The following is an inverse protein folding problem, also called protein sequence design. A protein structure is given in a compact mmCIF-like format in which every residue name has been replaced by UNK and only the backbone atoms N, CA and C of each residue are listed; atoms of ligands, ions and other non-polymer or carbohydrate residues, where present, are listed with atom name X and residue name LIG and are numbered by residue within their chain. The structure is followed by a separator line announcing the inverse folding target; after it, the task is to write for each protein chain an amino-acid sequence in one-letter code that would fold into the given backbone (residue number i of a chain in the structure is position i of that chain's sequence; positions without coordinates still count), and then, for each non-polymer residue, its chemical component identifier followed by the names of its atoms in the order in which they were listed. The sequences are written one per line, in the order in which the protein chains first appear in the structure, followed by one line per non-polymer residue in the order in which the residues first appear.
data_IF_828195695030
#
_entry.id   IF_828195695030
#
_cell.length_a   1.000
_cell.length_b   1.000
_cell.length_c   1.000
_cell.angle_alpha   90.00
_cell.angle_beta   90.00
_cell.angle_gamma   90.00
#
_symmetry.space_group_name_H-M   'P 1'
#
loop_
_entity.id
_entity.type
_entity.pdbx_description
1 polymer ?
#
# COMPACT_ATOMS: atom_id res chain seq x y z
N UNK A 1 -34.90 -58.68 7.50
CA UNK A 1 -34.55 -58.44 8.24
C UNK A 1 -33.99 -56.50 8.82
N UNK A 2 -34.48 -56.82 10.17
CA UNK A 2 -33.81 -55.04 10.75
C UNK A 2 -32.75 -54.31 10.39
N UNK A 3 -33.05 -53.27 10.10
CA UNK A 3 -33.00 -51.90 11.06
C UNK A 3 -32.73 -51.48 12.21
N UNK A 4 -31.84 -50.43 11.48
CA UNK A 4 -31.65 -49.43 12.64
C UNK A 4 -31.09 -48.25 12.19
N UNK A 5 -31.58 -47.20 12.55
CA UNK A 5 -31.28 -46.07 11.88
C UNK A 5 -30.24 -45.27 13.01
N UNK A 6 -29.78 -43.89 12.18
CA UNK A 6 -28.37 -43.37 13.15
C UNK A 6 -29.19 -42.15 13.38
N UNK A 7 -28.99 -42.20 14.84
CA UNK A 7 -29.16 -40.42 15.50
C UNK A 7 -28.89 -39.38 15.46
N UNK A 8 -29.06 -38.22 15.13
CA UNK A 8 -28.71 -37.50 14.96
C UNK A 8 -27.83 -36.35 15.95
N UNK A 9 -26.79 -35.68 16.29
CA UNK A 9 -25.95 -35.35 17.19
C UNK A 9 -26.52 -34.11 17.59
N UNK A 10 -26.63 -33.86 19.17
CA UNK A 10 -27.77 -32.65 19.72
C UNK A 10 -26.97 -31.53 19.14
N UNK A 11 -27.48 -30.39 19.00
CA UNK A 11 -26.61 -28.54 19.14
C UNK A 11 -26.45 -28.16 20.34
N UNK A 12 -25.58 -27.85 20.66
CA UNK A 12 -25.66 -27.12 22.28
C UNK A 12 -25.69 -25.77 21.83
N UNK A 13 -26.82 -25.13 22.24
CA UNK A 13 -26.83 -23.40 22.38
C UNK A 13 -25.93 -23.45 24.01
N UNK A 14 -25.20 -22.47 23.75
CA UNK A 14 -24.51 -22.21 24.85
C UNK A 14 -25.08 -20.59 24.90
N UNK A 15 -26.27 -20.26 26.16
CA UNK A 15 -26.11 -19.00 26.28
C UNK A 15 -24.96 -18.55 27.40
N UNK A 16 -25.18 -17.16 27.80
CA UNK A 16 -24.29 -16.50 28.24
C UNK A 16 -24.66 -15.93 29.61
N UNK A 17 -24.28 -16.43 31.13
CA UNK A 17 -24.61 -16.33 31.84
C UNK A 17 -23.78 -16.68 33.20
N UNK A 18 -22.47 -16.09 34.06
CA UNK A 18 -22.00 -16.09 35.49
C UNK A 18 -20.66 -15.27 35.40
N UNK A 19 -20.79 -14.39 35.77
CA UNK A 19 -19.40 -14.10 36.56
C UNK A 19 -19.38 -14.82 38.10
N UNK A 20 -18.11 -15.17 38.75
CA UNK A 20 -17.65 -14.62 39.40
C UNK A 20 -16.75 -13.29 40.65
N UNK A 21 -17.97 -12.87 41.55
CA UNK A 21 -16.79 -11.92 41.97
C UNK A 21 -16.21 -12.69 42.76
N UNK A 22 -14.67 -11.49 42.90
CA UNK A 22 -13.72 -12.08 43.85
C UNK A 22 -13.35 -10.67 44.41
N UNK A 23 -13.91 -10.89 45.72
CA UNK A 23 -13.90 -9.59 46.79
C UNK A 23 -12.36 -9.05 47.15
N UNK A 24 -12.15 -8.01 47.54
CA UNK A 24 -11.18 -6.82 47.87
C UNK A 24 -10.68 -7.48 49.39
N UNK A 25 -9.33 -7.97 49.47
CA UNK A 25 -8.57 -7.58 50.69
C UNK A 25 -7.90 -6.87 50.52
N UNK A 26 -7.51 -5.76 51.62
CA UNK A 26 -6.69 -4.79 51.99
C UNK A 26 -5.67 -5.29 52.97
N UNK A 27 -3.97 -5.35 52.81
CA UNK A 27 -3.44 -5.54 53.69
C UNK A 27 -2.47 -4.71 53.73
N UNK A 28 -1.90 -3.52 54.01
CA UNK A 28 -0.97 -2.86 54.03
C UNK A 28 0.31 -3.29 54.65
N UNK A 29 1.36 -3.04 53.68
CA UNK A 29 3.05 -3.57 54.43
C UNK A 29 3.72 -2.00 54.11
N UNK A 30 4.26 -1.39 55.29
CA UNK A 30 5.11 -0.14 54.82
C UNK A 30 6.25 0.15 54.07
N UNK A 31 6.44 1.27 53.21
CA UNK A 31 7.11 1.38 52.48
C UNK A 31 8.27 1.61 53.92
N UNK A 32 10.05 1.33 53.15
CA UNK A 32 10.99 2.01 53.51
C UNK A 32 12.00 1.47 52.00
N UNK A 33 12.06 1.81 51.43
CA UNK A 33 13.58 2.27 50.40
C UNK A 33 13.33 3.36 49.85
N UNK A 34 14.78 3.81 49.91
CA UNK A 34 15.58 4.89 49.48
C UNK A 34 15.74 4.94 48.23
N UNK A 35 15.04 6.01 47.27
CA UNK A 35 15.38 6.51 46.33
C UNK A 35 16.66 7.11 45.86
N UNK A 36 17.78 5.61 45.23
CA UNK A 36 19.19 6.21 44.51
C UNK A 36 18.21 6.59 43.73
N UNK A 37 18.71 8.32 43.33
CA UNK A 37 18.90 9.30 41.71
C UNK A 37 20.24 8.07 41.36
N UNK A 38 20.03 7.42 40.41
CA UNK A 38 21.51 7.45 39.12
C UNK A 38 20.98 8.76 37.99
N UNK A 39 21.96 9.81 38.75
CA UNK A 39 22.14 10.77 37.60
C UNK A 39 23.76 9.98 36.71
N UNK A 40 23.60 10.00 35.76
CA UNK A 40 24.42 9.21 35.58
C UNK A 40 25.03 11.10 34.51
N UNK A 41 25.88 11.84 34.89
CA UNK A 41 26.48 13.06 34.26
C UNK A 41 27.14 12.24 32.84
N UNK A 42 26.75 13.07 31.66
CA UNK A 42 27.90 13.02 30.79
C UNK A 42 29.12 13.77 31.11
N UNK A 43 29.63 13.55 31.32
CA UNK A 43 31.08 14.32 31.51
C UNK A 43 32.03 13.07 30.17
N UNK A 44 32.02 14.03 29.04
CA UNK A 44 33.47 13.76 28.61
C UNK A 44 34.03 14.80 27.41
N UNK A 45 33.81 16.25 28.24
CA UNK A 45 34.84 17.09 27.59
C UNK A 45 36.52 16.56 27.70
N UNK A 46 37.03 16.01 26.86
CA UNK A 46 37.98 15.99 25.91
C UNK A 46 39.11 17.21 26.28
N UNK A 47 39.64 17.92 27.07
CA UNK A 47 40.77 18.76 27.18
C UNK A 47 41.61 18.36 25.80
N UNK A 48 41.77 19.11 25.02
CA UNK A 48 42.74 18.96 24.12
C UNK A 48 44.08 20.00 24.45
N UNK A 49 45.56 19.85 25.52
CA UNK A 49 46.17 20.63 25.12
C UNK A 49 46.69 21.60 24.54
N UNK A 50 47.53 22.34 24.54
CA UNK A 50 47.71 23.59 23.72
C UNK A 50 49.21 23.09 22.96
N UNK A 51 49.32 21.95 22.46
CA UNK A 51 50.46 21.59 22.25
C UNK A 51 50.57 20.22 20.59
N UNK A 52 49.21 20.30 19.67
CA UNK A 52 49.00 19.83 19.10
C UNK A 52 48.96 20.12 17.48
N UNK A 53 48.83 22.04 17.61
CA UNK A 53 48.89 22.59 16.45
C UNK A 53 50.05 23.25 16.02
N UNK A 54 50.81 22.68 16.09
CA UNK A 54 53.11 22.96 15.74
C UNK A 54 53.31 22.02 14.98
N UNK A 55 52.95 21.16 14.48
CA UNK A 55 54.00 19.73 13.34
C UNK A 55 52.98 19.24 12.31
N UNK A 56 52.19 20.19 11.84
CA UNK A 56 52.05 19.96 10.31
C UNK A 56 51.81 21.38 9.20
N UNK A 57 53.63 21.42 9.39
CA UNK A 57 53.74 22.30 8.41
C UNK A 57 55.44 21.50 7.42
N UNK A 58 56.37 21.27 6.53
CA UNK A 58 56.94 21.03 5.82
C UNK A 58 56.65 19.17 5.15
N UNK A 59 56.16 18.79 4.00
CA UNK A 59 57.13 18.33 3.05
C UNK A 59 56.59 18.89 1.89
N UNK A 60 56.17 19.76 0.37
CA UNK A 60 56.25 19.37 -0.50
C UNK A 60 56.87 20.26 -1.35
N UNK A 61 57.63 18.48 -2.38
CA UNK A 61 58.72 18.95 -3.18
C UNK A 61 58.03 20.21 -4.17
N UNK A 62 59.21 20.95 -4.68
CA UNK A 62 59.36 21.76 -5.93
C UNK A 62 59.52 21.54 -7.46
N UNK A 63 58.32 21.90 -8.29
CA UNK A 63 58.76 21.47 -9.58
C UNK A 63 58.87 22.44 -10.48
N UNK A 64 59.73 23.16 -11.23
CA UNK A 64 59.58 24.18 -11.72
C UNK A 64 58.62 23.97 -13.23
N UNK A 65 57.81 25.28 -13.17
CA UNK A 65 57.10 25.66 -14.58
C UNK A 65 57.67 26.12 -15.46
N UNK A 66 58.24 25.60 -16.18
CA UNK A 66 58.83 26.69 -17.91
C UNK A 66 57.47 26.75 -19.02
N UNK A 67 57.49 27.32 -19.04
CA UNK A 67 56.27 27.96 -20.41
C UNK A 67 56.48 26.90 -21.93
N UNK A 68 55.76 25.83 -21.99
CA UNK A 68 55.07 25.29 -23.45
C UNK A 68 55.07 26.21 -24.79
N UNK A 69 55.55 26.09 -25.55
CA UNK A 69 55.22 26.89 -27.20
C UNK A 69 53.48 26.44 -27.18
N UNK A 70 52.92 27.32 -28.22
CA UNK A 70 51.77 26.87 -28.97
C UNK A 70 51.32 25.45 -29.64
N UNK A 71 50.75 25.16 -29.41
CA UNK A 71 50.45 24.19 -30.00
C UNK A 71 49.54 24.39 -31.55
N UNK A 72 49.96 23.38 -32.44
CA UNK A 72 48.89 23.84 -33.59
C UNK A 72 47.92 23.18 -33.43
N UNK A 73 47.05 24.00 -34.59
CA UNK A 73 45.48 23.68 -34.95
C UNK A 73 44.90 22.13 -34.95
N UNK A 74 44.12 22.08 -34.22
CA UNK A 74 43.30 20.86 -34.07
C UNK A 74 42.59 20.52 -35.19
N UNK A 75 42.79 19.36 -36.08
CA UNK A 75 41.83 18.68 -37.17
C UNK A 75 40.79 18.62 -36.66
N UNK A 76 39.24 19.22 -36.88
CA UNK A 76 38.29 18.65 -36.55
C UNK A 76 38.03 16.98 -37.52
N UNK A 77 38.06 15.97 -36.88
CA UNK A 77 37.50 14.76 -37.19
C UNK A 77 35.85 14.80 -37.49
N UNK A 78 35.62 14.57 -38.35
CA UNK A 78 33.82 14.16 -38.54
C UNK A 78 32.95 14.02 -37.20
N UNK A 79 31.79 14.75 -37.55
CA UNK A 79 30.70 14.64 -36.06
C UNK A 79 30.68 12.99 -35.80
N UNK A 80 30.96 12.38 -34.85
CA UNK A 80 30.13 10.92 -34.60
C UNK A 80 28.62 10.87 -34.81
N UNK A 81 27.73 10.79 -35.86
CA UNK A 81 26.28 10.75 -35.34
C UNK A 81 26.07 10.27 -33.91
N UNK A 82 25.07 11.13 -33.36
CA UNK A 82 24.41 10.28 -32.08
C UNK A 82 23.42 9.82 -32.54
N UNK A 83 23.66 8.83 -32.32
CA UNK A 83 22.82 7.42 -32.45
C UNK A 83 21.52 7.41 -31.45
N UNK A 84 20.61 7.31 -31.31
CA UNK A 84 19.95 7.36 -30.27
C UNK A 84 20.15 5.80 -29.47
N UNK A 85 19.74 5.44 -28.05
CA UNK A 85 20.09 4.55 -27.84
C UNK A 85 18.60 3.73 -28.00
N UNK A 86 19.14 2.52 -28.41
CA UNK A 86 18.07 1.82 -29.14
C UNK A 86 16.57 1.48 -28.02
N UNK A 87 15.47 1.75 -28.85
CA UNK A 87 14.02 1.79 -28.06
C UNK A 87 14.62 0.65 -27.62
N UNK A 88 14.44 0.22 -26.09
CA UNK A 88 14.22 -0.89 -25.36
C UNK A 88 13.13 -1.91 -26.06
N UNK A 89 13.69 -2.77 -26.81
CA UNK A 89 12.46 -4.07 -27.32
C UNK A 89 11.62 -4.12 -26.24
N UNK A 90 10.21 -3.90 -26.77
CA UNK A 90 8.75 -3.98 -25.25
C UNK A 90 8.66 -5.53 -25.28
N UNK A 91 8.50 -6.00 -24.15
CA UNK A 91 8.91 -7.89 -23.80
C UNK A 91 7.62 -7.82 -23.93
N UNK A 92 6.79 -9.15 -24.22
CA UNK A 92 5.44 -9.40 -24.48
C UNK A 92 5.62 -9.98 -23.10
N UNK A 93 4.54 -10.02 -22.22
CA UNK A 93 4.49 -10.71 -21.01
C UNK A 93 2.91 -11.67 -20.97
N UNK A 94 3.17 -12.54 -20.38
CA UNK A 94 2.11 -13.28 -20.04
C UNK A 94 1.50 -13.44 -19.01
N UNK A 95 0.35 -12.45 -18.82
CA UNK A 95 -0.27 -12.17 -17.65
C UNK A 95 -1.38 -13.33 -16.84
N UNK A 96 -1.13 -14.42 -16.44
CA UNK A 96 -1.90 -14.82 -15.21
C UNK A 96 -2.60 -14.06 -14.51
N UNK A 97 -3.64 -14.44 -13.66
CA UNK A 97 -4.71 -13.82 -12.74
C UNK A 97 -5.62 -14.68 -12.17
N UNK A 98 -6.07 -14.26 -10.90
CA UNK A 98 -6.76 -14.88 -9.82
C UNK A 98 -8.26 -14.61 -9.99
N UNK A 99 -9.01 -15.50 -10.05
CA UNK A 99 -10.97 -15.57 -10.80
C UNK A 99 -11.24 -13.85 -10.32
N UNK A 100 -10.90 -13.80 -9.15
CA UNK A 100 -11.33 -12.55 -8.84
C UNK A 100 -11.62 -11.12 -9.41
N UNK A 101 -10.16 -11.25 -10.07
CA UNK A 101 -9.45 -10.26 -10.86
C UNK A 101 -9.60 -10.13 -12.45
N UNK A 102 -10.66 -10.95 -13.13
CA UNK A 102 -10.80 -11.05 -14.67
C UNK A 102 -11.33 -10.01 -14.58
N UNK A 103 -12.22 -9.15 -14.67
CA UNK A 103 -12.37 -7.60 -14.95
C UNK A 103 -11.28 -6.44 -14.88
N UNK A 104 -10.48 -6.81 -14.12
CA UNK A 104 -9.18 -5.98 -13.95
C UNK A 104 -8.31 -6.36 -15.24
N UNK A 105 -8.31 -7.94 -14.78
CA UNK A 105 -6.75 -8.36 -16.75
C UNK A 105 -7.48 -8.30 -17.32
N UNK A 106 -8.69 -8.28 -17.75
CA UNK A 106 -9.14 -7.91 -18.95
C UNK A 106 -9.16 -6.37 -19.46
N UNK A 107 -9.18 -5.37 -18.46
CA UNK A 107 -8.78 -3.56 -18.56
C UNK A 107 -7.28 -3.67 -18.93
N UNK A 108 -6.30 -4.49 -18.19
CA UNK A 108 -4.76 -4.29 -17.91
C UNK A 108 -4.30 -4.72 -19.66
N UNK A 109 -5.17 -5.58 -20.29
CA UNK A 109 -4.16 -6.43 -21.41
C UNK A 109 -5.29 -4.99 -22.42
N UNK A 110 -6.32 -4.70 -22.36
CA UNK A 110 -6.62 -3.73 -23.30
C UNK A 110 -6.02 -2.35 -23.27
N UNK A 111 -4.93 -2.36 -22.21
CA UNK A 111 -4.14 -1.00 -22.51
C UNK A 111 -2.41 -1.03 -23.27
N UNK A 112 -2.45 -2.26 -23.53
CA UNK A 112 -1.18 -2.32 -24.25
C UNK A 112 -1.31 -4.45 -25.35
N UNK A 113 -0.92 -4.16 -26.12
CA UNK A 113 -0.96 -5.40 -27.10
C UNK A 113 0.18 -6.32 -26.81
N UNK A 114 1.27 -5.85 -26.11
CA UNK A 114 2.19 -6.91 -25.07
C UNK A 114 2.05 -7.52 -24.15
N UNK A 115 0.84 -7.35 -23.57
CA UNK A 115 0.37 -8.55 -22.69
C UNK A 115 -0.59 -9.11 -22.89
N UNK A 116 -0.41 -10.42 -22.30
CA UNK A 116 -1.11 -11.53 -23.07
C UNK A 116 -1.79 -12.25 -21.74
N UNK A 117 -3.68 -12.53 -22.20
CA UNK A 117 -3.98 -13.65 -20.81
C UNK A 117 -3.67 -14.63 -20.94
N UNK A 118 -3.64 -15.47 -19.82
CA UNK A 118 -3.60 -16.79 -19.49
C UNK A 118 -3.95 -17.68 -18.45
N UNK A 119 -5.01 -18.35 -18.34
CA UNK A 119 -5.35 -19.22 -17.99
C UNK A 119 -5.31 -19.95 -16.44
N UNK A 120 -5.81 -19.98 -15.36
CA UNK A 120 -5.82 -21.36 -14.36
C UNK A 120 -6.55 -21.98 -14.16
N UNK A 121 -6.83 -23.12 -13.92
CA UNK A 121 -7.90 -23.80 -13.69
C UNK A 121 -7.90 -23.81 -11.87
N UNK A 122 -8.96 -22.60 -11.37
CA UNK A 122 -9.06 -22.69 -10.06
C UNK A 122 -10.07 -24.02 -9.71
N UNK A 123 -9.69 -24.88 -9.75
CA UNK A 123 -10.60 -26.52 -9.06
C UNK A 123 -10.62 -26.48 -7.63
N UNK A 124 -11.15 -27.24 -6.86
CA UNK A 124 -11.38 -27.52 -5.48
C UNK A 124 -11.63 -28.97 -5.58
N UNK A 125 -11.02 -29.99 -4.95
CA UNK A 125 -11.18 -31.35 -4.22
C UNK A 125 -12.42 -31.08 -3.51
N UNK A 126 -13.02 -32.57 -3.14
CA UNK A 126 -14.69 -32.58 -2.52
C UNK A 126 -14.14 -32.21 -0.84
N UNK A 127 -12.98 -31.88 -0.56
CA UNK A 127 -13.05 -31.88 0.60
C UNK A 127 -12.74 -30.24 0.72
N UNK A 128 -12.96 -29.28 -0.20
CA UNK A 128 -12.34 -27.79 -0.60
C UNK A 128 -10.87 -27.53 -0.38
N UNK A 129 -9.98 -28.73 -0.49
CA UNK A 129 -8.55 -28.17 -0.93
C UNK A 129 -8.37 -27.84 -2.13
N UNK A 130 -7.22 -26.85 -2.63
CA UNK A 130 -6.99 -26.62 -4.14
C UNK A 130 -6.97 -27.91 -4.91
N UNK A 131 -7.84 -27.77 -5.72
CA UNK A 131 -7.09 -28.40 -7.02
C UNK A 131 -6.62 -27.58 -8.34
N UNK A 132 -5.38 -26.77 -8.52
CA UNK A 132 -5.13 -26.01 -9.70
C UNK A 132 -4.37 -26.74 -10.66
N UNK A 133 -5.00 -26.05 -11.95
CA UNK A 133 -3.86 -26.41 -13.27
C UNK A 133 -3.07 -25.07 -14.01
N UNK A 134 -2.25 -24.83 -14.16
CA UNK A 134 -1.56 -24.19 -15.10
C UNK A 134 -1.79 -24.54 -16.32
N UNK A 135 -2.65 -24.17 -17.46
CA UNK A 135 -2.89 -24.30 -18.34
C UNK A 135 -1.77 -23.89 -19.30
N UNK A 136 -1.49 -25.10 -20.33
CA UNK A 136 -0.19 -24.63 -21.15
C UNK A 136 0.80 -24.23 -20.73
N UNK A 137 1.36 -24.85 -19.69
CA UNK A 137 2.28 -24.20 -18.26
C UNK A 137 3.78 -24.81 -19.48
N UNK A 138 3.65 -25.43 -20.52
CA UNK A 138 5.10 -25.99 -21.45
C UNK A 138 5.66 -24.47 -22.10
N UNK A 139 4.56 -23.38 -22.44
CA UNK A 139 4.82 -22.39 -23.70
C UNK A 139 5.12 -20.98 -23.12
N UNK A 140 4.98 -21.20 -21.55
CA UNK A 140 5.65 -20.22 -20.62
C UNK A 140 7.45 -19.99 -20.75
N UNK A 141 8.02 -21.35 -21.21
CA UNK A 141 9.19 -21.42 -20.75
C UNK A 141 9.98 -20.36 -21.30
N UNK A 142 10.92 -19.75 -20.55
CA UNK A 142 11.93 -18.32 -21.14
C UNK A 142 10.76 -17.38 -21.88
N UNK A 143 9.38 -17.14 -20.90
CA UNK A 143 8.81 -16.15 -21.41
C UNK A 143 8.81 -15.36 -19.79
N UNK A 144 8.46 -14.45 -20.01
CA UNK A 144 8.03 -13.38 -18.93
C UNK A 144 6.75 -13.33 -18.74
N UNK A 145 6.71 -13.71 -17.35
CA UNK A 145 5.47 -14.10 -16.62
C UNK A 145 4.95 -13.04 -15.90
N UNK A 146 3.77 -12.36 -15.67
CA UNK A 146 2.99 -11.94 -14.25
C UNK A 146 1.86 -12.76 -13.84
N UNK A 147 1.66 -12.49 -12.18
CA UNK A 147 0.68 -13.08 -11.88
C UNK A 147 -0.33 -12.13 -11.08
N UNK A 148 -1.56 -11.36 -11.52
CA UNK A 148 -2.61 -10.23 -11.19
C UNK A 148 -3.16 -10.97 -10.03
N UNK A 149 -2.74 -10.84 -8.41
CA UNK A 149 -3.08 -11.78 -7.40
C UNK A 149 -4.27 -10.55 -6.34
N UNK A 150 -5.25 -11.23 -5.79
CA UNK A 150 -6.08 -10.55 -4.74
C UNK A 150 -6.12 -11.52 -3.93
N UNK A 151 -5.42 -10.24 -2.54
CA UNK A 151 -5.45 -11.00 -0.95
C UNK A 151 -7.04 -10.66 -0.61
N UNK A 152 -7.69 -11.22 -1.15
CA UNK A 152 -9.55 -10.54 -0.35
C UNK A 152 -9.46 -11.47 0.79
N UNK A 153 -9.59 -12.46 1.00
CA UNK A 153 -9.28 -13.52 2.08
C UNK A 153 -8.32 -15.01 2.33
N UNK A 154 -8.53 -15.34 3.50
CA UNK A 154 -7.12 -16.24 3.98
C UNK A 154 -7.28 -17.54 3.19
N UNK A 155 -8.37 -17.85 2.83
CA UNK A 155 -8.74 -18.59 1.81
C UNK A 155 -8.09 -18.30 0.45
N UNK A 156 -8.86 -17.78 -0.36
CA UNK A 156 -7.94 -17.09 -1.96
C UNK A 156 -6.72 -16.60 -1.56
N UNK A 157 -5.91 -16.34 -0.29
CA UNK A 157 -4.54 -16.08 -0.16
C UNK A 157 -3.86 -17.39 -0.10
N UNK A 158 -4.57 -18.50 0.63
CA UNK A 158 -4.31 -19.96 0.39
C UNK A 158 -3.68 -20.34 -0.85
N UNK A 159 -4.58 -20.63 -1.84
CA UNK A 159 -4.90 -21.08 -2.77
C UNK A 159 -3.83 -20.20 -4.11
N UNK A 160 -3.71 -19.09 -3.97
CA UNK A 160 -3.14 -18.35 -4.83
C UNK A 160 -1.54 -18.76 -4.44
N UNK A 161 -1.05 -18.85 -2.79
CA UNK A 161 0.35 -19.04 -2.73
C UNK A 161 0.77 -19.87 -3.75
N UNK A 162 0.14 -21.23 -3.76
CA UNK A 162 0.59 -22.52 -4.77
C UNK A 162 0.53 -22.15 -5.97
N UNK A 163 0.01 -21.11 -6.80
CA UNK A 163 0.49 -20.41 -7.59
C UNK A 163 1.44 -19.78 -8.29
N UNK A 164 1.33 -18.69 -7.02
CA UNK A 164 3.01 -17.73 -7.28
C UNK A 164 4.01 -18.42 -6.48
N UNK A 165 3.87 -19.58 -5.93
CA UNK A 165 5.05 -20.63 -5.72
C UNK A 165 5.45 -21.07 -7.08
N UNK A 166 4.64 -21.76 -7.68
CA UNK A 166 4.93 -22.47 -8.97
C UNK A 166 5.66 -22.15 -10.39
N UNK A 167 4.68 -20.90 -10.55
CA UNK A 167 5.24 -19.88 -11.65
C UNK A 167 6.69 -20.08 -11.95
N UNK A 168 7.50 -19.09 -10.87
CA UNK A 168 8.59 -19.19 -11.31
C UNK A 168 9.62 -20.75 -11.04
N UNK A 169 9.12 -21.59 -11.17
CA UNK A 169 9.87 -22.82 -11.56
C UNK A 169 9.51 -23.70 -12.30
N UNK A 170 8.55 -22.62 -13.25
CA UNK A 170 8.42 -23.61 -14.63
C UNK A 170 9.29 -22.55 -15.59
N UNK A 171 10.62 -22.51 -15.10
CA UNK A 171 11.82 -22.17 -16.17
C UNK A 171 11.37 -20.83 -17.13
N UNK A 172 10.15 -19.84 -16.38
CA UNK A 172 10.05 -18.79 -16.98
C UNK A 172 11.48 -17.73 -16.86
N UNK A 173 11.32 -16.68 -17.67
CA UNK A 173 12.72 -15.65 -17.71
C UNK A 173 12.45 -14.78 -16.33
N UNK A 174 11.60 -13.99 -16.21
CA UNK A 174 11.20 -13.46 -15.24
C UNK A 174 9.81 -13.41 -14.38
N UNK A 175 9.52 -13.03 -13.29
CA UNK A 175 7.92 -13.34 -12.73
C UNK A 175 7.66 -11.74 -12.10
N UNK A 176 6.59 -11.21 -12.48
CA UNK A 176 6.44 -10.07 -11.55
C UNK A 176 4.95 -10.75 -11.10
N UNK A 177 4.54 -10.28 -9.18
CA UNK A 177 3.59 -10.18 -8.58
C UNK A 177 2.94 -8.96 -9.15
N UNK A 178 1.29 -8.65 -9.30
CA UNK A 178 1.06 -7.48 -8.83
C UNK A 178 0.06 -8.22 -8.15
N UNK A 179 0.14 -7.19 -6.80
CA UNK A 179 -0.59 -7.59 -5.58
C UNK A 179 -1.43 -6.25 -5.31
N UNK A 180 -2.33 -5.51 -6.04
CA UNK A 180 -2.91 -4.06 -5.98
C UNK A 180 -3.04 -3.95 -4.21
N UNK A 181 -3.36 -4.54 -2.91
CA UNK A 181 -3.79 -4.08 -1.87
C UNK A 181 -3.31 -5.15 -1.15
N UNK A 182 -2.29 -5.24 -0.61
CA UNK A 182 -1.76 -5.58 1.02
C UNK A 182 -2.57 -6.24 2.05
N UNK A 183 -3.08 -6.82 2.49
CA UNK A 183 -4.44 -7.05 3.63
C UNK A 183 -3.95 -6.34 5.00
N UNK A 184 -2.67 -6.82 5.43
CA UNK A 184 -2.22 -7.02 6.58
C UNK A 184 -1.26 -5.29 6.92
N UNK A 185 -1.09 -4.83 5.80
CA UNK A 185 -0.62 -3.59 6.11
C UNK A 185 -0.54 -2.74 7.19
N UNK A 186 -1.55 -2.69 7.53
CA UNK A 186 -2.34 -1.74 8.51
C UNK A 186 -2.15 -2.65 10.02
N UNK A 187 -1.42 -3.64 10.11
CA UNK A 187 -0.89 -4.08 11.37
C UNK A 187 0.68 -4.94 11.39
N UNK A 188 1.18 -3.91 11.21
CA UNK A 188 2.82 -3.69 10.79
C UNK A 188 3.71 -3.90 12.37
N UNK A 189 3.03 -3.25 12.96
CA UNK A 189 3.78 -3.12 14.53
C UNK A 189 3.12 -3.49 15.94
N UNK A 190 3.76 -3.49 16.89
CA UNK A 190 3.66 -4.40 17.95
C UNK A 190 3.28 -2.98 18.75
N UNK A 191 2.06 -2.80 19.51
CA UNK A 191 1.66 -1.75 19.95
C UNK A 191 2.01 -2.38 21.93
N UNK A 192 1.89 -3.72 21.89
CA UNK A 192 1.94 -4.34 23.38
C UNK A 192 2.84 -5.22 23.42
N UNK A 193 3.38 -6.21 24.10
CA UNK A 193 3.84 -7.02 24.17
C UNK A 193 3.46 -8.22 24.03
N UNK A 194 3.64 -9.48 22.68
CA UNK A 194 2.37 -10.34 22.29
C UNK A 194 1.67 -9.70 21.20
N UNK A 195 1.45 -9.01 20.89
CA UNK A 195 0.83 -8.41 19.36
C UNK A 195 1.94 -9.26 18.34
N UNK A 196 1.26 -9.50 17.26
CA UNK A 196 1.55 -10.25 16.18
C UNK A 196 1.36 -9.01 15.13
N UNK A 197 2.68 -8.87 14.44
CA UNK A 197 2.82 -8.01 13.41
C UNK A 197 2.17 -8.70 11.63
N UNK A 198 0.91 -8.69 11.67
CA UNK A 198 0.84 -9.63 10.71
C UNK A 198 1.57 -9.04 8.84
N UNK A 199 1.62 -8.06 9.03
CA UNK A 199 2.53 -7.41 7.72
C UNK A 199 3.01 -7.97 7.72
N UNK A 200 4.50 -8.03 8.67
CA UNK A 200 5.90 -8.87 8.51
C UNK A 200 5.87 -10.40 8.14
N UNK A 201 4.76 -11.26 9.05
CA UNK A 201 4.22 -12.15 8.78
C UNK A 201 4.18 -12.91 7.06
N UNK A 202 3.11 -12.25 6.76
CA UNK A 202 2.36 -11.71 5.27
C UNK A 202 3.99 -11.76 4.42
N UNK A 203 4.54 -10.63 4.56
CA UNK A 203 6.15 -10.60 4.09
C UNK A 203 7.01 -11.44 3.70
N UNK A 204 7.16 -12.24 4.70
CA UNK A 204 7.44 -12.96 4.88
C UNK A 204 7.80 -14.82 4.41
N UNK A 205 6.35 -14.84 4.06
CA UNK A 205 5.83 -15.91 3.33
C UNK A 205 5.88 -15.59 1.89
N UNK A 206 5.63 -14.01 1.57
CA UNK A 206 5.91 -13.72 0.32
C UNK A 206 7.16 -13.90 -0.37
N UNK A 207 8.16 -13.59 0.25
CA UNK A 207 9.70 -13.78 0.33
C UNK A 207 10.38 -15.28 0.57
N UNK A 208 9.20 -16.17 0.40
CA UNK A 208 9.72 -17.49 -0.06
C UNK A 208 9.36 -17.85 -1.27
N UNK A 209 8.90 -16.99 -2.40
CA UNK A 209 8.56 -17.40 -3.33
C UNK A 209 9.92 -17.51 -4.43
N UNK A 210 10.08 -18.77 -5.08
CA UNK A 210 11.74 -19.77 -6.00
C UNK A 210 11.94 -18.10 -6.44
N UNK A 211 13.02 -17.71 -6.79
CA UNK A 211 13.77 -17.23 -7.64
C UNK A 211 13.41 -18.01 -9.39
N UNK A 212 13.29 -16.89 -10.21
CA UNK A 212 13.18 -17.40 -11.61
C UNK A 212 14.14 -17.59 -12.41
N UNK A 213 14.64 -17.63 -13.83
CA UNK A 213 16.43 -17.68 -14.41
C UNK A 213 16.78 -16.30 -14.28
N UNK A 214 15.70 -15.53 -14.60
CA UNK A 214 16.36 -14.00 -14.52
C UNK A 214 16.38 -13.04 -13.33
N UNK A 215 15.98 -13.82 -12.17
CA UNK A 215 16.49 -13.13 -10.49
C UNK A 215 15.11 -13.10 -10.32
N UNK A 216 15.20 -12.17 -9.01
CA UNK A 216 14.11 -12.10 -7.78
C UNK A 216 12.98 -12.04 -8.25
N UNK A 217 11.93 -12.32 -7.91
CA UNK A 217 10.02 -11.96 -8.08
C UNK A 217 10.22 -10.17 -7.55
N UNK A 218 9.59 -9.48 -8.51
CA UNK A 218 9.21 -7.91 -9.05
C UNK A 218 7.73 -7.94 -8.24
N UNK A 219 7.51 -7.72 -6.95
CA UNK A 219 6.39 -7.58 -6.07
C UNK A 219 5.45 -5.96 -6.14
N UNK A 220 4.47 -6.08 -7.16
CA UNK A 220 3.80 -4.51 -7.10
C UNK A 220 2.90 -4.52 -6.41
N UNK A 221 2.82 -3.45 -5.32
CA UNK A 221 1.72 -2.91 -4.51
C UNK A 221 1.66 -1.55 -4.34
N UNK A 222 0.36 -1.04 -4.95
CA UNK A 222 -0.07 0.33 -4.50
C UNK A 222 0.16 0.61 -3.28
N UNK A 223 0.29 1.56 -2.87
CA UNK A 223 -0.09 2.48 -1.75
C UNK A 223 -0.31 1.77 -0.57
N UNK A 224 0.82 1.05 -0.05
CA UNK A 224 0.98 0.35 0.91
C UNK A 224 1.12 1.24 2.02
N UNK A 225 0.79 0.98 3.05
CA UNK A 225 0.06 1.46 4.57
C UNK A 225 1.34 2.24 5.13
N UNK A 226 2.61 1.20 5.22
CA UNK A 226 3.74 1.98 5.81
C UNK A 226 4.97 1.34 4.69
N UNK A 227 5.61 2.74 4.29
CA UNK A 227 6.64 2.73 3.44
C UNK A 227 8.02 2.01 4.24
N UNK A 228 7.92 1.60 5.70
CA UNK A 228 8.81 0.89 6.21
C UNK A 228 8.73 -0.44 5.83
N UNK A 229 7.55 -1.24 5.43
CA UNK A 229 7.27 -2.44 5.32
C UNK A 229 8.31 -3.22 3.97
N UNK A 230 8.69 -2.30 3.54
CA UNK A 230 10.00 -2.51 2.49
C UNK A 230 10.86 -3.34 3.43
N UNK A 231 11.20 -3.55 4.37
CA UNK A 231 12.78 -4.12 5.14
C UNK A 231 11.59 -5.46 5.69
N UNK A 232 10.36 -5.82 5.72
CA UNK A 232 9.94 -6.82 5.80
C UNK A 232 10.00 -7.75 4.73
N UNK A 233 10.41 -7.60 3.75
CA UNK A 233 10.18 -8.81 2.25
C UNK A 233 11.95 -8.65 2.61
N UNK A 234 11.87 -10.41 2.49
CA UNK A 234 13.71 -10.80 2.18
C UNK A 234 13.95 -10.43 0.84
N UNK A 235 15.01 -11.07 0.45
CA UNK A 235 16.17 -10.62 -0.82
C UNK A 235 15.64 -11.45 -2.19
N UNK A 236 14.79 -12.50 -1.97
CA UNK A 236 14.47 -13.61 -2.99
C UNK A 236 13.16 -12.44 -3.70
N UNK A 237 12.31 -11.32 -2.96
CA UNK A 237 11.29 -10.52 -4.32
C UNK A 237 11.60 -9.27 -3.85
N UNK A 238 11.47 -7.91 -4.73
CA UNK A 238 11.66 -7.05 -5.03
C UNK A 238 10.43 -6.47 -4.71
N UNK A 239 10.09 -5.83 -3.36
CA UNK A 239 8.48 -4.72 -3.87
C UNK A 239 9.05 -3.47 -4.35
N UNK A 240 7.67 -3.76 -5.57
CA UNK A 240 7.81 -2.45 -6.26
C UNK A 240 6.45 -1.74 -5.56
N UNK A 241 6.57 -0.66 -4.81
CA UNK A 241 5.85 0.35 -4.67
C UNK A 241 5.40 1.84 -5.79
N UNK A 242 3.99 1.09 -5.58
CA UNK A 242 3.13 1.90 -6.60
C UNK A 242 2.49 3.35 -5.82
N UNK A 243 1.91 4.20 -6.27
CA UNK A 243 1.37 4.92 -5.73
C UNK A 243 0.03 5.08 -7.30
N UNK A 244 -1.14 5.16 -6.35
CA UNK A 244 -2.25 5.67 -7.44
C UNK A 244 -3.26 7.18 -7.38
N UNK A 245 -2.28 7.92 -6.88
CA UNK A 245 -2.29 9.21 -6.46
C UNK A 245 -2.14 9.89 -7.99
N UNK A 246 -1.51 9.80 -9.02
CA UNK A 246 -1.13 10.02 -10.15
C UNK A 246 -2.94 10.11 -11.23
N UNK A 247 -3.99 8.79 -11.00
CA UNK A 247 -4.40 8.72 -11.22
C UNK A 247 -5.79 9.45 -10.62
N UNK A 248 -6.23 9.79 -9.44
CA UNK A 248 -6.36 10.76 -8.50
C UNK A 248 -6.31 12.19 -9.23
N UNK A 249 -5.15 12.86 -9.40
CA UNK A 249 -5.60 13.62 -10.15
C UNK A 249 -4.92 13.82 -11.48
N UNK A 250 -4.94 13.33 -12.12
CA UNK A 250 -6.00 13.28 -13.97
C UNK A 250 -7.83 13.40 -13.40
N UNK A 251 -7.92 12.82 -12.63
CA UNK A 251 -9.24 12.65 -12.29
C UNK A 251 -9.77 14.30 -11.92
N UNK A 252 -9.10 14.74 -10.65
CA UNK A 252 -9.47 16.42 -10.22
C UNK A 252 -9.21 17.13 -11.38
N UNK A 253 -8.32 16.88 -12.15
CA UNK A 253 -8.25 18.22 -13.43
C UNK A 253 -9.30 18.05 -14.33
N UNK A 254 -10.04 16.99 -14.69
CA UNK A 254 -11.34 16.96 -15.22
C UNK A 254 -12.68 17.39 -14.63
N UNK A 255 -12.44 17.55 -13.10
CA UNK A 255 -13.37 18.39 -12.75
C UNK A 255 -13.73 19.71 -12.94
N UNK A 256 -15.32 20.47 -13.35
CA UNK A 256 -15.14 22.21 -13.35
C UNK A 256 -14.97 22.80 -12.46
N UNK A 257 -14.55 22.23 -11.35
CA UNK A 257 -14.30 23.18 -10.14
C UNK A 257 -12.38 23.35 -9.59
N UNK A 258 -11.93 22.49 -11.18
CA UNK A 258 -10.14 22.01 -10.36
C UNK A 258 -9.67 22.77 -9.94
N UNK A 259 -9.46 24.29 -9.99
CA UNK A 259 -9.00 25.59 -9.58
C UNK A 259 -9.42 25.54 -8.64
N UNK A 260 -10.23 25.31 -7.77
CA UNK A 260 -10.52 25.66 -6.39
C UNK A 260 -10.76 23.99 -5.51
N UNK A 261 -9.82 22.98 -5.80
CA UNK A 261 -9.91 22.41 -4.85
C UNK A 261 -8.83 22.89 -3.82
N UNK A 262 -8.85 21.77 -2.73
CA UNK A 262 -8.31 21.74 -1.53
C UNK A 262 -8.26 20.29 -1.35
N UNK A 263 -6.99 19.79 -0.80
CA UNK A 263 -6.81 18.43 -0.26
C UNK A 263 -6.39 18.48 0.99
N UNK A 264 -7.85 17.66 1.85
CA UNK A 264 -7.57 17.05 2.77
C UNK A 264 -6.84 16.11 3.41
N UNK A 265 -6.04 15.85 4.59
CA UNK A 265 -5.52 14.60 5.32
C UNK A 265 -6.46 14.54 6.33
N UNK A 266 -6.98 12.98 7.00
CA UNK A 266 -7.96 12.75 8.16
C UNK A 266 -6.66 13.02 9.49
N UNK A 267 -5.71 12.28 8.79
CA UNK A 267 -4.99 12.23 10.12
C UNK A 267 -3.63 12.40 9.52
N UNK A 268 -2.21 12.42 10.60
CA UNK A 268 -0.88 12.85 10.30
C UNK A 268 -0.59 11.71 9.15
N UNK A 269 -1.20 10.84 9.42
CA UNK A 269 -0.49 9.22 8.66
C UNK A 269 -1.02 9.64 7.35
N UNK A 270 -1.79 9.85 6.96
CA UNK A 270 -2.13 10.20 5.12
C UNK A 270 -1.67 11.33 4.51
N UNK A 271 -1.47 12.24 5.66
CA UNK A 271 -0.22 13.44 5.11
C UNK A 271 1.02 13.20 4.81
N UNK A 272 1.53 12.97 6.12
CA UNK A 272 2.87 11.87 5.86
C UNK A 272 3.16 10.76 4.52
N UNK A 273 2.20 10.09 4.10
CA UNK A 273 2.24 8.94 3.04
C UNK A 273 1.73 9.76 1.16
N UNK A 274 0.88 11.23 1.61
CA UNK A 274 0.63 11.86 0.22
C UNK A 274 0.94 13.43 0.16
N UNK A 275 1.40 14.07 1.03
CA UNK A 275 1.59 15.40 0.66
C UNK A 275 2.96 15.80 -0.30
N UNK A 276 3.62 14.93 -0.43
CA UNK A 276 4.81 15.20 -1.68
C UNK A 276 4.07 15.04 -3.09
N UNK A 277 3.43 14.19 -3.41
CA UNK A 277 2.59 14.11 -4.04
C UNK A 277 1.68 15.03 -4.89
N UNK A 278 0.60 15.70 -3.57
CA UNK A 278 -0.08 16.52 -3.60
C UNK A 278 0.07 17.94 -3.25
N UNK A 279 1.52 18.37 -2.51
CA UNK A 279 1.81 19.60 -2.57
C UNK A 279 1.06 21.03 -3.39
N UNK A 280 1.15 20.38 -4.57
CA UNK A 280 0.38 21.53 -5.78
C UNK A 280 -0.95 21.63 -5.75
N UNK A 281 -2.20 21.43 -4.19
CA UNK A 281 -3.26 22.17 -4.02
C UNK A 281 -2.82 22.44 -2.94
N UNK A 282 -3.62 23.16 -2.45
CA UNK A 282 -3.95 23.93 -1.24
C UNK A 282 -4.34 22.98 -0.45
N UNK A 283 -3.49 22.85 1.27
CA UNK A 283 -3.26 21.41 2.00
C UNK A 283 -4.56 21.79 3.29
N UNK A 284 -5.32 20.83 3.76
CA UNK A 284 -5.79 21.06 5.24
C UNK A 284 -5.24 19.44 5.89
N UNK A 285 -4.64 19.70 7.10
CA UNK A 285 -4.24 18.59 7.94
C UNK A 285 -5.64 18.71 9.13
N UNK A 286 -5.92 17.55 9.26
CA UNK A 286 -6.66 17.03 10.45
C UNK A 286 -5.92 16.21 11.15
N UNK A 287 -6.34 16.58 12.41
CA UNK A 287 -6.28 15.45 13.46
C UNK A 287 -7.06 14.23 14.37
N UNK A 288 -6.39 13.44 14.42
CA UNK A 288 -7.58 12.07 14.89
C UNK A 288 -7.22 11.68 16.23
N UNK A 289 -8.24 12.62 17.09
CA UNK A 289 -7.89 12.69 18.52
C UNK A 289 -8.86 11.81 19.38
N UNK A 290 -8.64 11.23 20.11
CA UNK A 290 -9.20 9.80 20.50
C UNK A 290 -9.95 10.46 22.12
N UNK A 291 -10.89 10.61 22.21
CA UNK A 291 -11.60 11.13 23.51
C UNK A 291 -12.43 9.84 24.05
N UNK A 292 -11.38 9.03 25.11
CA UNK A 292 -12.50 7.58 25.44
C UNK A 292 -12.79 6.83 24.46
N UNK A 293 -13.92 6.40 23.86
CA UNK A 293 -14.10 5.47 23.00
C UNK A 293 -14.47 6.48 21.99
N UNK A 294 -14.76 7.67 21.69
CA UNK A 294 -15.04 8.44 20.41
C UNK A 294 -14.24 9.01 19.76
N UNK A 295 -14.26 9.04 18.96
CA UNK A 295 -13.22 9.15 17.21
C UNK A 295 -13.39 10.91 17.13
N UNK A 296 -12.73 11.60 17.38
CA UNK A 296 -12.84 13.35 17.32
C UNK A 296 -11.98 13.52 16.11
N UNK A 297 -12.62 14.30 15.03
CA UNK A 297 -11.31 14.69 14.11
C UNK A 297 -11.53 16.20 14.40
N UNK A 298 -10.33 17.01 14.43
CA UNK A 298 -9.88 17.90 14.22
C UNK A 298 -9.33 18.69 13.21
N UNK A 299 -9.46 20.14 12.62
CA UNK A 299 -8.80 20.63 12.09
C UNK A 299 -7.54 21.10 12.48
N UNK A 300 -5.86 20.69 12.28
CA UNK A 300 -4.87 20.85 12.59
C UNK A 300 -4.60 22.49 11.86
N UNK A 301 -4.50 22.41 10.40
CA UNK A 301 -3.84 23.45 9.75
C UNK A 301 -4.82 23.62 8.26
N UNK A 302 -4.75 24.76 7.30
CA UNK A 302 -5.67 25.14 6.60
C UNK A 302 -6.67 25.54 6.21
N UNK A 303 -7.65 25.98 5.79
CA UNK A 303 -8.85 26.44 5.56
C UNK A 303 -9.57 25.84 4.41
N UNK A 304 -11.13 24.93 4.80
CA UNK A 304 -11.87 24.60 3.98
C UNK A 304 -12.58 25.56 3.63
N UNK A 305 -12.54 27.02 4.27
CA UNK A 305 -14.02 27.94 3.60
C UNK A 305 -14.16 27.95 2.14
N UNK A 306 -15.20 27.62 1.66
CA UNK A 306 -15.47 28.09 0.21
C UNK A 306 -14.78 27.04 -0.50
N UNK A 307 -14.18 25.96 -0.09
CA UNK A 307 -13.45 25.04 -1.52
C UNK A 307 -14.08 24.02 -1.52
N UNK A 308 -13.71 23.63 -2.78
CA UNK A 308 -14.15 21.86 -3.04
C UNK A 308 -13.42 21.14 -1.98
N UNK A 309 -13.63 20.09 -1.17
CA UNK A 309 -12.12 19.51 -0.43
C UNK A 309 -12.57 18.05 -0.50
N UNK A 310 -10.90 17.93 -0.98
CA UNK A 310 -11.19 16.39 -1.15
C UNK A 310 -10.37 15.48 0.10
N UNK A 311 -10.99 14.57 0.46
CA UNK A 311 -10.45 14.21 1.78
C UNK A 311 -9.59 12.88 1.29
N UNK A 312 -7.75 12.62 1.45
CA UNK A 312 -7.37 11.46 0.38
C UNK A 312 -6.79 10.98 1.54
N UNK A 313 -7.07 9.50 1.94
CA UNK A 313 -6.15 8.14 2.46
C UNK A 313 -5.65 7.23 1.57
N UNK A 314 -5.35 6.16 2.17
CA UNK A 314 -4.60 5.17 1.48
C UNK A 314 -5.90 4.34 1.31
N UNK A 315 -6.63 4.11 2.65
CA UNK A 315 -8.02 3.06 2.34
C UNK A 315 -8.67 2.98 3.29
N UNK A 316 -9.92 2.99 3.52
CA UNK A 316 -10.99 2.84 4.26
C UNK A 316 -11.96 1.61 4.82
N UNK A 317 -11.87 1.45 5.90
CA UNK A 317 -12.36 0.02 6.72
C UNK A 317 -14.19 0.62 6.83
N UNK A 318 -14.02 1.34 8.63
CA UNK A 318 -15.61 1.12 8.54
C UNK A 318 -16.38 2.48 8.56
N UNK A 319 -15.33 3.48 7.91
CA UNK A 319 -15.11 5.01 7.18
C UNK A 319 -15.74 5.69 8.10
N UNK A 320 -15.64 5.32 9.63
CA UNK A 320 -15.94 6.19 10.65
C UNK A 320 -15.25 7.95 10.29
N UNK A 321 -13.85 7.43 10.24
CA UNK A 321 -12.41 8.65 10.35
C UNK A 321 -13.02 9.59 8.97
N UNK A 322 -13.18 9.43 7.94
CA UNK A 322 -13.93 10.03 7.05
C UNK A 322 -15.14 10.94 7.15
N UNK A 323 -16.01 9.96 7.82
CA UNK A 323 -17.51 10.65 8.24
C UNK A 323 -17.31 12.15 9.12
N UNK A 324 -16.14 11.74 10.12
CA UNK A 324 -16.05 12.93 10.99
C UNK A 324 -15.13 13.78 10.50
N UNK A 325 -14.47 13.64 9.26
CA UNK A 325 -13.46 14.18 8.73
C UNK A 325 -14.93 15.18 7.69
N UNK A 326 -15.42 14.98 7.31
CA UNK A 326 -16.69 15.56 6.07
C UNK A 326 -17.02 16.30 7.48
N UNK A 327 -17.56 16.07 8.65
CA UNK A 327 -19.04 16.68 9.47
C UNK A 327 -17.66 17.89 9.96
N UNK A 328 -16.86 17.99 9.90
CA UNK A 328 -15.53 18.83 10.85
C UNK A 328 -15.59 19.60 9.49
N UNK A 329 -15.25 19.46 8.57
CA UNK A 329 -14.97 20.24 7.13
C UNK A 329 -16.11 21.32 6.44
N UNK A 330 -16.96 20.53 6.66
CA UNK A 330 -18.50 20.77 6.38
C UNK A 330 -18.72 22.17 7.40
N UNK A 331 -18.97 21.76 8.90
CA UNK A 331 -19.10 22.82 9.70
C UNK A 331 -18.16 23.96 9.57
N UNK A 332 -17.13 23.71 9.06
CA UNK A 332 -15.90 25.08 8.22
C UNK A 332 -16.15 25.85 7.52
N UNK A 333 -17.22 25.36 6.88
CA UNK A 333 -17.84 26.30 5.46
C UNK A 333 -17.30 25.39 3.92
N UNK A 334 -17.01 24.16 4.37
CA UNK A 334 -16.72 23.34 3.02
C UNK A 334 -17.78 23.80 2.15
N UNK A 335 -17.73 24.12 0.70
CA UNK A 335 -18.75 24.30 -0.11
C UNK A 335 -19.04 23.35 -0.69
N UNK A 336 -18.30 22.10 -1.00
CA UNK A 336 -17.95 20.70 -1.65
C UNK A 336 -17.01 19.68 -1.07
N UNK A 337 -17.67 18.68 -0.55
CA UNK A 337 -16.69 17.17 -0.22
C UNK A 337 -16.59 16.08 -0.89
N UNK A 338 -15.44 15.59 -1.16
CA UNK A 338 -15.02 14.18 -1.53
C UNK A 338 -14.47 13.49 -1.16
N UNK A 339 -14.43 12.32 -1.42
CA UNK A 339 -13.55 11.51 -0.48
C UNK A 339 -12.49 10.64 -1.91
N UNK A 340 -11.39 10.12 -1.94
CA UNK A 340 -10.40 9.67 -2.45
C UNK A 340 -9.81 8.37 -1.25
N UNK A 341 -9.85 6.98 -1.70
CA UNK A 341 -8.77 5.97 -1.03
C UNK A 341 -8.57 5.29 -2.00
N UNK A 342 -7.49 4.81 -2.31
CA UNK A 342 -6.48 3.74 -3.13
C UNK A 342 -7.98 2.33 -2.60
N UNK A 343 -7.90 2.00 -1.52
CA UNK A 343 -8.12 0.76 -0.81
C UNK A 343 -9.97 0.72 -0.59
N UNK A 344 -10.68 0.58 -1.26
CA UNK A 344 -12.24 0.55 -0.26
C UNK A 344 -12.26 -1.06 0.15
N UNK A 345 -11.87 -1.12 1.33
CA UNK A 345 -12.09 -2.30 1.92
C UNK A 345 -13.45 -2.39 2.59
N UNK A 346 -14.51 -1.75 2.79
CA UNK A 346 -15.48 -1.55 3.12
C UNK A 346 -16.35 -2.98 4.29
N UNK A 347 -15.42 -3.85 5.50
CA UNK A 347 -16.21 -5.25 5.61
C UNK A 347 -17.57 -4.70 6.28
N UNK A 348 -18.49 -5.56 6.16
CA UNK A 348 -19.84 -5.85 6.44
C UNK A 348 -20.16 -4.52 5.90
N UNK A 349 -20.18 -4.33 4.61
CA UNK A 349 -21.10 -3.21 3.94
C UNK A 349 -20.57 -1.99 4.52
N UNK A 350 -19.95 -1.98 4.86
CA UNK A 350 -19.74 -0.06 5.53
C UNK A 350 -19.91 1.15 4.85
N UNK A 351 -19.44 0.18 3.46
CA UNK A 351 -19.89 1.27 2.12
C UNK A 351 -21.32 2.01 2.35
N UNK A 352 -22.83 1.28 2.83
CA UNK A 352 -23.98 1.59 2.65
C UNK A 352 -23.94 3.23 3.61
N UNK A 353 -23.12 3.34 4.57
CA UNK A 353 -22.42 4.39 5.31
C UNK A 353 -22.40 6.04 4.23
N UNK A 354 -22.05 5.58 3.19
CA UNK A 354 -21.82 6.71 2.14
C UNK A 354 -23.06 7.08 0.93
N UNK A 355 -23.65 5.86 0.96
CA UNK A 355 -24.87 6.00 -0.49
C UNK A 355 -25.58 7.19 0.23
N UNK A 356 -26.09 8.31 -0.79
CA UNK A 356 -26.80 8.96 -0.79
C UNK A 356 -28.31 9.06 0.18
N UNK A 357 -28.14 9.48 1.40
CA UNK A 357 -29.08 9.54 2.12
C UNK A 357 -30.58 10.62 1.97
N UNK A 358 -31.68 11.10 2.13
CA UNK A 358 -32.86 12.28 1.93
C UNK A 358 -32.08 12.97 2.29
N UNK A 359 -30.57 13.58 3.13
CA UNK A 359 -29.94 14.76 3.37
C UNK A 359 -29.23 15.72 2.27
N UNK A 360 -29.66 16.99 2.53
CA UNK A 360 -28.84 17.70 1.62
C UNK A 360 -27.88 18.86 1.59
N UNK A 361 -26.64 18.09 1.26
CA UNK A 361 -25.59 18.80 2.06
C UNK A 361 -24.14 18.59 1.99
N UNK A 362 -23.29 19.43 2.06
CA UNK A 362 -21.59 18.62 2.17
C UNK A 362 -21.45 17.49 3.52
N UNK A 363 -22.04 18.44 4.61
CA UNK A 363 -22.35 17.61 5.96
C UNK A 363 -22.96 16.28 5.59
N UNK A 364 -23.75 15.94 4.93
CA UNK A 364 -24.77 14.83 4.64
C UNK A 364 -24.18 13.68 3.39
N UNK A 365 -23.82 14.48 2.80
CA UNK A 365 -22.97 13.61 1.48
C UNK A 365 -21.95 13.73 0.93
N UNK A 366 -20.95 13.52 0.37
CA UNK A 366 -20.16 13.33 -0.62
C UNK A 366 -20.29 13.63 -1.87
N UNK A 367 -19.95 14.35 -2.27
CA UNK A 367 -20.09 14.95 -4.09
C UNK A 367 -19.74 13.90 -4.75
N UNK A 368 -18.26 12.72 -4.52
CA UNK A 368 -17.82 12.02 -5.20
C UNK A 368 -16.88 10.96 -4.02
N UNK A 369 -17.08 10.01 -4.28
CA UNK A 369 -16.34 8.91 -3.39
C UNK A 369 -15.25 8.01 -4.72
N UNK A 370 -14.29 8.61 -4.94
CA UNK A 370 -13.32 7.86 -5.77
C UNK A 370 -12.57 6.87 -4.69
N UNK A 371 -12.74 5.51 -5.75
CA UNK A 371 -12.10 4.30 -4.97
C UNK A 371 -11.23 3.86 -6.06
N UNK A 372 -10.25 2.79 -5.89
CA UNK A 372 -9.60 2.11 -7.13
C UNK A 372 -9.96 0.72 -7.42
N UNK A 373 -9.80 0.16 -8.25
CA UNK A 373 -9.67 -1.58 -8.16
C UNK A 373 -9.02 -2.31 -7.47
N UNK A 374 -8.45 -1.80 -6.86
CA UNK A 374 -7.37 -2.56 -5.74
C UNK A 374 -8.17 -3.88 -5.53
N UNK A 375 -9.71 -3.74 -5.06
CA UNK A 375 -10.48 -3.86 -3.84
C UNK A 375 -11.68 -4.81 -4.85
N UNK A 376 -11.67 -5.79 -5.77
CA UNK A 376 -12.78 -5.38 -6.76
C UNK A 376 -13.82 -6.11 -6.25
N UNK A 377 -14.35 -7.46 -5.43
CA UNK A 377 -15.20 -7.59 -4.19
C UNK A 377 -16.26 -6.49 -4.02
N UNK A 378 -15.17 -5.02 -3.96
CA UNK A 378 -16.21 -3.95 -3.11
C UNK A 378 -16.46 -3.21 -4.33
N UNK A 379 -15.37 -3.37 -5.58
CA UNK A 379 -15.85 -2.48 -6.73
C UNK A 379 -17.38 -2.88 -7.30
N UNK A 380 -17.36 -4.77 -7.73
CA UNK A 380 -18.41 -4.91 -7.61
C UNK A 380 -19.96 -4.74 -6.92
N UNK A 381 -19.55 -4.25 -5.39
CA UNK A 381 -20.83 -3.73 -4.88
C UNK A 381 -21.59 -2.20 -5.13
N UNK A 382 -20.07 -1.95 -5.49
CA UNK A 382 -20.38 -0.05 -5.35
C UNK A 382 -20.38 0.87 -6.36
N UNK A 383 -19.68 0.01 -7.81
CA UNK A 383 -19.63 0.83 -8.93
C UNK A 383 -20.59 1.53 -9.57
N UNK A 384 -21.78 1.21 -9.62
CA UNK A 384 -22.80 1.53 -9.91
C UNK A 384 -23.77 2.62 -9.02
N UNK A 385 -23.08 3.10 -7.64
CA UNK A 385 -23.97 3.37 -6.72
C UNK A 385 -23.39 4.90 -6.53
N UNK A 386 -23.88 6.06 -6.44
CA UNK A 386 -23.71 7.27 -5.79
C UNK A 386 -23.47 7.30 -4.72
N UNK A 387 -21.94 7.92 -3.84
CA UNK A 387 -21.12 8.85 -4.67
C UNK A 387 -19.93 8.14 -5.68
N UNK A 388 -20.10 6.73 -5.41
CA UNK A 388 -18.51 5.82 -5.80
C UNK A 388 -18.67 6.29 -7.42
N UNK A 389 -17.08 6.23 -7.48
CA UNK A 389 -16.25 6.41 -8.65
C UNK A 389 -15.40 5.99 -9.00
N UNK A 390 -15.49 4.78 -9.84
CA UNK A 390 -13.95 3.86 -9.81
C UNK A 390 -13.05 4.29 -11.06
N UNK A 391 -11.75 4.80 -10.00
CA UNK A 391 -10.65 5.03 -10.77
C UNK A 391 -9.80 3.46 -11.29
N UNK A 392 -9.77 3.28 -12.53
CA UNK A 392 -8.89 2.09 -12.73
C UNK A 392 -7.59 2.40 -12.66
N UNK A 393 -6.57 0.48 -12.04
CA UNK A 393 -5.11 0.68 -11.96
C UNK A 393 -4.75 0.32 -13.48
N UNK A 394 -6.06 -0.50 -14.24
CA UNK A 394 -5.11 -0.82 -15.07
C UNK A 394 -4.16 -0.56 -16.47
N UNK A 395 -4.30 0.54 -16.15
CA UNK A 395 -3.30 1.81 -16.94
C UNK A 395 -2.05 1.83 -16.17
N UNK A 396 -1.77 1.43 -14.35
CA UNK A 396 -0.79 2.07 -13.91
C UNK A 396 -0.11 0.02 -13.85
N UNK A 397 -1.05 -0.64 -13.92
CA UNK A 397 -0.63 -1.96 -13.91
C UNK A 397 0.23 -2.11 -15.37
N UNK A 398 -0.58 -1.81 -16.17
CA UNK A 398 -0.10 -2.26 -17.98
C UNK A 398 1.49 -1.61 -17.74
N UNK A 399 1.85 -0.34 -17.47
CA UNK A 399 2.72 0.09 -17.26
C UNK A 399 3.69 -0.57 -16.11
N UNK A 400 3.33 -1.01 -15.57
CA UNK A 400 4.07 -1.61 -13.85
C UNK A 400 4.96 -3.05 -14.22
N UNK A 401 4.16 -3.58 -15.98
CA UNK A 401 4.47 -4.77 -16.55
C UNK A 401 5.32 -4.49 -17.98
N UNK A 402 5.78 -3.38 -18.11
CA UNK A 402 6.65 -2.89 -19.41
C UNK A 402 7.94 -2.75 -18.64
N UNK A 403 8.60 -3.79 -18.93
CA UNK A 403 10.18 -3.37 -18.48
C UNK A 403 11.22 -3.57 -19.47
#
# INVERSE_FOLDING_TARGET
MASTPYSPFRTLTLNPESKPAFSSRTTSLLSNSTRRNFSVRSQSHVDLSPEIAARLRLDQPTQSFTPLEPAAEAVVGPAVAFVPPPQRARKNVLLFYCEEMTDLASRVVAQSDAIELRSISWKKFEDGFPNLFITNAHEIRGQHVAFLASFSSPQVIFEQLSIIYALPRLFISSFTVVLPFFPTGSYERMEDEGDVATAFTLARILSNIPISRGGPTSLVIFDIHALQERFYFGDSVLPCFESAVPLLKSRLQELPDSDNISIAFPDDGAWKRFHKQLQHFPVIVCNKVREGEQRIVRIKEGDPRGRHVVIVDDLVQSGSTLIECQKVLAAHGAAKISAYVTHGIFPNRSWERFIYNNGVGPENRLSHFWITDSCQLTVDEVKNLPPFEIISLSGAIANALQI
#
